data_IF_092088130265
#
_entry.id   IF_092088130265
#
_cell.length_a   1.000
_cell.length_b   1.000
_cell.length_c   1.000
_cell.angle_alpha   90.00
_cell.angle_beta   90.00
_cell.angle_gamma   90.00
#
_symmetry.space_group_name_H-M   'P 1'
#
loop_
_entity.id
_entity.type
_entity.pdbx_description
1 polymer ?
#
# COMPACT_ATOMS: atom_id res chain seq x y z
N UNK A 1 -6.65 9.18 -16.04
CA UNK A 1 -6.90 8.20 -15.30
C UNK A 1 -7.31 9.41 -13.52
N UNK A 2 -8.47 8.39 -13.55
CA UNK A 2 -9.00 9.54 -11.96
C UNK A 2 -8.26 8.14 -10.86
N UNK A 3 -7.52 8.77 -10.06
CA UNK A 3 -7.10 8.05 -8.62
C UNK A 3 -8.59 7.62 -7.57
N UNK A 4 -8.88 6.57 -7.71
CA UNK A 4 -10.05 5.78 -7.15
C UNK A 4 -9.81 5.33 -5.80
N UNK A 5 -10.57 5.26 -5.13
CA UNK A 5 -10.70 4.75 -3.30
C UNK A 5 -10.32 3.22 -3.13
N UNK A 6 -9.30 2.90 -3.14
CA UNK A 6 -9.00 1.78 -2.97
C UNK A 6 -8.97 1.08 -1.31
N UNK A 7 -10.49 0.66 -0.94
CA UNK A 7 -10.53 0.27 0.20
C UNK A 7 -9.76 -1.26 0.84
N UNK A 8 -9.10 -1.07 2.27
CA UNK A 8 -8.51 -2.03 2.40
C UNK A 8 -8.95 -2.51 3.25
N UNK A 9 -9.80 -4.15 2.68
CA UNK A 9 -10.38 -5.23 3.54
C UNK A 9 -9.73 -6.33 4.03
N UNK A 10 -8.35 -6.37 3.45
CA UNK A 10 -7.22 -7.71 4.12
C UNK A 10 -5.73 -6.98 3.89
N UNK A 11 -4.93 -7.30 5.11
CA UNK A 11 -3.48 -7.14 5.14
C UNK A 11 -3.14 -9.02 4.99
N UNK A 12 -2.56 -9.29 3.72
CA UNK A 12 -2.04 -10.91 3.82
C UNK A 12 -0.49 -10.78 4.43
N UNK A 13 0.62 -9.45 3.93
CA UNK A 13 1.47 -9.54 4.83
C UNK A 13 2.26 -7.66 4.73
N UNK A 14 3.03 -8.07 5.35
CA UNK A 14 4.15 -6.47 5.27
C UNK A 14 5.50 -6.64 5.51
N UNK A 15 6.35 -6.64 4.69
CA UNK A 15 7.78 -7.03 4.90
C UNK A 15 8.29 -5.05 4.62
N UNK A 16 9.35 -5.40 5.28
CA UNK A 16 10.09 -4.41 4.99
C UNK A 16 10.93 -5.01 3.71
N UNK A 17 11.12 -3.35 2.54
CA UNK A 17 11.74 -3.62 1.41
C UNK A 17 12.56 -1.99 1.11
N UNK A 18 13.72 -2.75 0.76
CA UNK A 18 14.94 -2.63 0.75
C UNK A 18 15.29 -2.75 -1.37
N UNK A 19 15.21 -1.82 -1.90
CA UNK A 19 15.81 -2.17 -3.34
C UNK A 19 16.77 -1.05 -3.49
N UNK A 20 17.45 -0.67 -4.82
CA UNK A 20 18.62 0.06 -4.68
C UNK A 20 18.10 1.54 -5.34
N UNK A 21 16.60 1.68 -6.45
CA UNK A 21 16.10 2.76 -6.59
C UNK A 21 15.56 3.16 -4.48
N UNK A 22 15.70 2.77 -3.65
CA UNK A 22 14.95 2.95 -2.54
C UNK A 22 16.08 3.85 -1.97
N UNK A 23 17.04 3.33 -2.59
CA UNK A 23 18.22 4.10 -1.45
C UNK A 23 19.07 5.57 -2.14
N UNK A 24 17.54 6.01 -2.98
CA UNK A 24 17.55 7.16 -3.61
C UNK A 24 16.91 7.98 -2.87
N UNK A 25 15.39 7.43 -2.03
CA UNK A 25 14.97 8.17 -0.90
C UNK A 25 15.29 8.06 0.78
N UNK A 26 15.69 9.25 1.41
CA UNK A 26 16.02 8.77 3.10
C UNK A 26 14.59 8.30 3.67
N UNK A 27 13.93 7.21 3.04
CA UNK A 27 12.94 6.87 3.61
C UNK A 27 12.91 5.28 3.71
N UNK A 28 12.07 4.97 4.43
CA UNK A 28 11.91 3.33 4.77
C UNK A 28 10.84 2.88 4.23
N UNK A 29 10.92 1.64 3.30
CA UNK A 29 9.63 1.28 2.23
C UNK A 29 9.50 -0.25 3.12
N UNK A 30 7.89 0.04 3.08
CA UNK A 30 7.73 -1.63 3.28
C UNK A 30 6.60 -2.05 2.14
N UNK A 31 6.76 -3.37 1.53
CA UNK A 31 6.07 -4.02 0.60
C UNK A 31 4.91 -4.78 1.12
N UNK A 32 4.00 -4.51 1.48
CA UNK A 32 2.45 -4.79 1.29
C UNK A 32 1.69 -5.80 0.13
N UNK A 33 1.33 -6.89 0.72
CA UNK A 33 -0.02 -7.68 -0.09
C UNK A 33 -0.96 -7.56 0.45
N UNK A 34 -2.03 -6.96 -0.23
CA UNK A 34 -3.41 -6.15 0.00
C UNK A 34 -4.50 -6.98 -0.76
N UNK A 35 -5.44 -7.37 -0.07
CA UNK A 35 -7.28 -6.98 -0.88
C UNK A 35 -7.70 -6.32 -0.45
N UNK A 36 -8.10 -5.70 -1.87
CA UNK A 36 -8.59 -3.86 -1.71
C UNK A 36 -9.86 -4.42 -2.96
N UNK A 37 -11.11 -3.61 -2.14
CA UNK A 37 -11.95 -3.24 -2.86
C UNK A 37 -12.33 -2.26 -3.48
N UNK A 38 -12.49 -1.86 -4.66
CA UNK A 38 -13.00 -1.07 -5.62
C UNK A 38 -14.22 -0.93 -5.93
N UNK A 39 -15.21 -0.28 -5.42
CA UNK A 39 -16.59 -0.57 -5.72
C UNK A 39 -17.02 -1.79 -6.15
N UNK A 40 -16.61 -2.46 -5.07
CA UNK A 40 -17.35 -3.77 -5.28
C UNK A 40 -16.63 -4.91 -5.55
N UNK A 41 -15.28 -4.58 -6.07
CA UNK A 41 -14.47 -5.35 -6.93
C UNK A 41 -13.00 -5.59 -6.10
N UNK A 42 -13.28 -7.10 -5.80
CA UNK A 42 -12.01 -7.11 -4.86
C UNK A 42 -11.15 -7.79 -5.50
N UNK A 43 -9.64 -6.92 -5.58
CA UNK A 43 -8.44 -7.65 -5.75
C UNK A 43 -7.46 -7.77 -5.12
N UNK A 44 -6.40 -8.60 -5.16
CA UNK A 44 -4.64 -9.21 -4.65
C UNK A 44 -4.07 -8.05 -5.37
N UNK A 45 -3.79 -7.38 -4.62
CA UNK A 45 -2.76 -5.90 -5.00
C UNK A 45 -1.23 -6.17 -3.89
N UNK A 46 -0.15 -5.70 -4.68
CA UNK A 46 1.62 -6.08 -3.89
C UNK A 46 1.29 -4.15 -4.42
N UNK A 47 1.55 -3.47 -3.23
CA UNK A 47 2.05 -2.55 -3.26
C UNK A 47 3.13 -2.04 -2.33
N UNK A 48 4.33 -1.06 -2.67
CA UNK A 48 4.83 -0.54 -2.41
C UNK A 48 4.89 0.92 -1.36
N UNK A 49 4.87 1.01 0.17
CA UNK A 49 4.41 2.47 0.69
C UNK A 49 5.77 2.97 1.19
N UNK A 50 5.69 4.20 1.11
CA UNK A 50 6.82 4.57 2.81
C UNK A 50 5.97 4.08 3.86
N UNK A 51 7.30 3.95 5.12
CA UNK A 51 6.48 3.51 6.31
C UNK A 51 5.54 4.30 6.72
N UNK A 52 5.75 5.67 6.92
CA UNK A 52 4.84 7.03 7.24
C UNK A 52 3.41 6.78 6.73
N UNK A 53 3.99 6.58 5.50
CA UNK A 53 2.33 7.00 4.40
C UNK A 53 1.41 5.21 4.73
N UNK A 54 2.02 4.52 5.05
CA UNK A 54 1.77 3.02 5.26
C UNK A 54 0.84 2.79 6.63
N UNK A 55 1.01 3.78 7.81
CA UNK A 55 0.82 4.11 8.88
C UNK A 55 -0.52 4.55 8.64
N UNK A 56 -0.58 5.99 8.32
CA UNK A 56 -1.71 6.60 7.54
C UNK A 56 -2.59 5.72 6.72
N UNK A 57 -2.24 4.46 5.49
CA UNK A 57 -2.91 4.25 5.21
C UNK A 57 -3.59 2.87 6.36
N UNK A 58 -3.46 2.66 6.83
CA UNK A 58 -3.60 1.76 8.02
C UNK A 58 -4.47 2.22 8.76
N UNK A 59 -4.49 3.47 9.39
CA UNK A 59 -5.45 4.60 9.74
C UNK A 59 -6.65 5.25 8.75
N UNK A 60 -6.55 5.29 8.04
CA UNK A 60 -8.02 5.65 7.18
C UNK A 60 -8.22 4.13 6.89
N UNK A 61 -8.24 3.19 6.53
CA UNK A 61 -8.57 2.08 6.03
C UNK A 61 -8.51 1.79 4.14
N UNK A 62 -8.03 3.04 3.59
CA UNK A 62 -8.01 3.19 2.09
C UNK A 62 -6.80 3.29 1.53
N UNK A 63 -6.37 3.61 0.50
CA UNK A 63 -5.59 4.36 -0.13
C UNK A 63 -5.79 4.92 -1.52
N UNK A 64 -5.43 5.89 -2.10
CA UNK A 64 -5.45 6.25 -3.69
C UNK A 64 -4.96 5.96 -4.71
N UNK A 65 -5.48 5.52 -5.48
CA UNK A 65 -4.52 4.48 -6.74
C UNK A 65 -5.53 4.44 -7.70
#
# INVERSE_FOLDING_TARGET
MNLLEQYIEEVISEEPYNEEWTKEFDKKFVKVKLVTSCYGRKRNVDQIFDVDKWETVKEQGYYMG
#
